data_IF_277128864128
#
_entry.id   IF_277128864128
#
_cell.length_a   1.000
_cell.length_b   1.000
_cell.length_c   1.000
_cell.angle_alpha   90.00
_cell.angle_beta   90.00
_cell.angle_gamma   90.00
#
_symmetry.space_group_name_H-M   'P 1'
#
loop_
_entity.id
_entity.type
_entity.pdbx_description
1 polymer ?
#
# COMPACT_ATOMS: atom_id res chain seq x y z
N UNK A 1 -0.40 -3.01 -4.18
CA UNK A 1 0.68 -2.98 -3.33
C UNK A 1 1.01 -1.27 -3.10
N UNK A 2 1.10 -1.92 -1.84
CA UNK A 2 1.43 -0.41 -0.74
C UNK A 2 2.89 -0.54 -0.35
N UNK A 3 3.14 0.75 -0.18
CA UNK A 3 4.90 0.73 0.59
C UNK A 3 5.09 2.17 1.37
N UNK A 4 6.08 2.38 2.20
CA UNK A 4 6.28 3.29 2.59
C UNK A 4 7.52 3.77 1.93
N UNK A 5 7.85 5.04 1.72
CA UNK A 5 9.36 5.74 2.11
C UNK A 5 9.47 6.62 3.06
N UNK A 6 11.24 7.08 3.53
CA UNK A 6 11.60 7.73 4.53
C UNK A 6 11.31 9.22 4.60
N UNK A 7 11.34 9.32 3.09
CA UNK A 7 11.43 10.68 2.29
C UNK A 7 10.34 10.68 1.88
N UNK A 8 9.59 11.57 1.37
CA UNK A 8 8.52 11.81 -0.33
C UNK A 8 9.23 11.80 -1.11
N UNK A 9 8.89 10.99 -1.82
CA UNK A 9 9.50 10.33 -3.42
C UNK A 9 8.40 10.56 -4.44
N UNK A 10 8.75 10.36 -5.42
CA UNK A 10 8.31 10.33 -6.62
C UNK A 10 8.22 8.40 -7.11
N UNK A 11 6.92 8.07 -7.26
CA UNK A 11 7.18 6.40 -6.85
C UNK A 11 6.54 5.66 -7.86
N UNK A 12 6.77 4.38 -8.18
CA UNK A 12 6.04 3.33 -9.51
C UNK A 12 6.58 1.97 -9.25
N UNK A 13 5.73 1.38 -9.80
CA UNK A 13 5.83 -0.63 -9.66
C UNK A 13 6.11 -1.04 -11.05
N UNK A 14 7.34 -1.69 -11.20
CA UNK A 14 7.66 -2.37 -12.29
C UNK A 14 7.67 -3.77 -12.08
N UNK A 15 6.61 -4.54 -12.96
CA UNK A 15 5.65 -5.97 -13.24
C UNK A 15 6.04 -6.79 -14.16
N UNK A 16 5.71 -7.78 -14.19
CA UNK A 16 5.99 -8.73 -15.22
C UNK A 16 5.14 -10.30 -15.02
N UNK A 17 5.32 -11.38 -15.96
CA UNK A 17 5.12 -12.61 -15.83
C UNK A 17 6.58 -12.95 -15.71
N UNK A 18 7.60 -12.30 -16.25
CA UNK A 18 9.44 -12.72 -15.51
C UNK A 18 9.72 -11.49 -15.60
N UNK A 19 11.02 -11.23 -15.16
CA UNK A 19 11.95 -10.70 -14.43
C UNK A 19 12.97 -9.53 -15.59
N UNK A 20 12.56 -9.73 -16.75
CA UNK A 20 13.31 -9.22 -18.26
C UNK A 20 12.57 -8.17 -18.72
N UNK A 21 11.04 -9.12 -18.71
CA UNK A 21 10.05 -7.70 -19.36
C UNK A 21 8.97 -6.99 -18.19
N UNK A 22 9.69 -5.69 -18.05
CA UNK A 22 8.50 -5.46 -17.36
C UNK A 22 7.90 -4.33 -17.64
N UNK A 23 6.41 -3.69 -17.04
CA UNK A 23 5.93 -2.97 -17.31
C UNK A 23 6.33 -1.90 -16.23
N UNK A 24 5.37 -0.78 -16.27
CA UNK A 24 5.49 0.15 -15.45
C UNK A 24 4.33 0.75 -15.04
N UNK A 25 4.13 0.48 -13.35
CA UNK A 25 2.43 0.94 -13.76
C UNK A 25 3.09 2.15 -12.48
N UNK A 26 2.26 3.63 -12.50
CA UNK A 26 1.85 4.81 -11.68
C UNK A 26 0.78 5.14 -11.02
N UNK A 27 0.85 6.09 -9.91
CA UNK A 27 -0.68 6.44 -9.81
C UNK A 27 -0.52 7.82 -10.07
N UNK A 28 -1.57 7.43 -10.81
CA UNK A 28 -2.55 8.56 -11.81
C UNK A 28 -3.64 9.36 -11.51
N UNK A 29 -3.40 10.39 -10.50
CA UNK A 29 -4.89 11.18 -10.84
C UNK A 29 -5.26 12.38 -11.52
N UNK A 30 -6.40 12.14 -11.72
CA UNK A 30 -6.92 13.41 -12.97
C UNK A 30 -5.34 13.87 -14.22
N UNK A 31 -5.02 12.81 -14.61
CA UNK A 31 -4.32 12.89 -15.80
C UNK A 31 -2.49 12.93 -15.05
N UNK A 32 -2.28 13.69 -13.84
CA UNK A 32 -0.77 13.47 -13.41
C UNK A 32 -0.44 12.27 -12.50
N UNK A 33 0.52 12.08 -13.00
CA UNK A 33 1.38 10.98 -11.70
C UNK A 33 1.75 11.73 -10.23
N UNK A 34 1.21 11.04 -9.02
CA UNK A 34 1.40 11.49 -7.65
C UNK A 34 2.85 11.21 -7.44
N UNK A 35 3.17 12.20 -6.70
CA UNK A 35 4.68 12.13 -6.23
C UNK A 35 4.99 13.30 -5.08
N UNK A 36 5.61 13.18 -4.55
CA UNK A 36 6.20 14.20 -3.11
C UNK A 36 4.83 13.05 -2.19
N UNK A 37 4.94 12.06 -1.79
CA UNK A 37 3.74 11.30 -0.97
C UNK A 37 5.40 10.31 -0.49
N UNK A 38 5.16 10.06 0.77
CA UNK A 38 5.75 9.11 1.49
C UNK A 38 4.75 7.74 1.59
N UNK A 39 3.75 7.70 2.02
CA UNK A 39 3.06 6.21 1.63
C UNK A 39 2.35 6.17 -0.23
N UNK A 40 3.38 5.06 -0.50
CA UNK A 40 2.61 4.94 -1.74
C UNK A 40 1.82 3.77 -2.23
N UNK A 41 0.46 3.95 -3.25
CA UNK A 41 -0.36 2.78 -3.42
C UNK A 41 -0.77 2.78 -4.70
N UNK A 42 -0.33 1.78 -5.26
CA UNK A 42 -0.63 1.38 -6.47
C UNK A 42 -1.15 0.14 -6.61
N UNK A 43 -2.39 0.02 -7.70
CA UNK A 43 -3.19 -1.00 -7.98
C UNK A 43 -2.60 -1.32 -9.43
N UNK A 44 -2.22 -2.82 -9.34
CA UNK A 44 -2.47 -3.09 -11.01
C UNK A 44 -3.64 -3.87 -11.42
N UNK A 45 -3.94 -3.64 -12.08
CA UNK A 45 -5.35 -3.84 -12.86
C UNK A 45 -4.88 -4.92 -14.53
N UNK A 46 -5.66 -5.42 -14.84
CA UNK A 46 -5.91 -6.38 -15.76
C UNK A 46 -5.24 -7.33 -15.95
N UNK A 47 -4.64 -8.46 -14.72
CA UNK A 47 -4.02 -9.36 -14.35
C UNK A 47 -4.34 -10.49 -14.28
N UNK A 48 -4.36 -11.65 -15.02
CA UNK A 48 -4.53 -12.95 -15.79
C UNK A 48 -4.68 -13.67 -14.71
N UNK A 49 -6.03 -14.85 -14.54
CA UNK A 49 -6.29 -15.51 -13.53
C UNK A 49 -5.02 -16.62 -13.06
N UNK A 50 -4.85 -17.46 -12.21
CA UNK A 50 -3.79 -18.11 -12.25
C UNK A 50 -2.14 -17.95 -12.18
N UNK A 51 -2.32 -16.84 -13.06
CA UNK A 51 -0.70 -16.63 -13.32
C UNK A 51 -0.07 -15.60 -12.33
N UNK A 52 0.92 -16.36 -12.30
CA UNK A 52 2.19 -15.41 -11.72
C UNK A 52 3.03 -14.72 -11.71
N UNK A 53 2.88 -13.13 -11.27
CA UNK A 53 3.31 -12.28 -11.52
C UNK A 53 4.99 -12.12 -10.64
N UNK A 54 5.70 -11.46 -10.98
CA UNK A 54 7.11 -10.78 -10.51
C UNK A 54 6.99 -9.29 -10.49
N UNK A 55 7.47 -8.24 -8.89
CA UNK A 55 7.20 -7.36 -9.18
C UNK A 55 8.46 -6.97 -8.40
N UNK A 56 8.70 -5.29 -8.55
CA UNK A 56 9.44 -4.30 -7.44
C UNK A 56 8.69 -3.18 -7.59
N UNK A 57 9.43 -2.51 -6.13
CA UNK A 57 8.99 -1.34 -5.69
C UNK A 57 9.87 -0.17 -6.15
N UNK A 58 9.68 0.74 -6.70
CA UNK A 58 10.85 2.11 -7.19
C UNK A 58 10.25 2.91 -6.94
N UNK A 59 11.06 4.43 -5.76
CA UNK A 59 10.92 5.45 -5.67
C UNK A 59 12.13 6.17 -6.04
N UNK A 60 12.08 7.11 -5.99
CA UNK A 60 12.97 8.35 -7.06
C UNK A 60 13.07 9.52 -5.79
N UNK A 61 13.79 10.04 -5.44
CA UNK A 61 13.80 11.22 -4.89
C UNK A 61 13.86 12.45 -4.87
N UNK A 62 13.19 13.20 -4.27
CA UNK A 62 12.99 14.36 -4.76
C UNK A 62 13.77 15.45 -3.99
N UNK A 63 14.54 16.25 -4.88
CA UNK A 63 15.69 17.01 -4.27
C UNK A 63 15.36 18.69 -4.08
N UNK A 64 14.55 18.66 -5.51
CA UNK A 64 13.65 20.14 -5.29
C UNK A 64 12.57 20.11 -6.09
N UNK A 65 11.48 20.72 -5.67
CA UNK A 65 10.19 20.81 -6.71
C UNK A 65 9.55 21.95 -6.45
N UNK A 66 10.04 22.66 -7.62
CA UNK A 66 9.13 23.98 -7.63
C UNK A 66 8.45 24.07 -9.37
N UNK A 67 7.51 25.51 -9.08
CA UNK A 67 6.23 25.11 -10.53
C UNK A 67 7.43 25.07 -12.12
N UNK A 68 8.46 25.65 -12.03
CA UNK A 68 9.36 25.34 -12.74
C UNK A 68 10.83 24.92 -13.21
N UNK A 69 11.05 23.86 -12.02
CA UNK A 69 12.50 23.43 -11.87
C UNK A 69 12.48 22.36 -10.78
N UNK A 70 12.36 20.93 -11.14
CA UNK A 70 12.59 19.48 -10.47
C UNK A 70 13.56 19.40 -10.69
N UNK A 71 14.06 18.62 -9.52
CA UNK A 71 15.45 17.77 -9.82
C UNK A 71 15.22 17.41 -8.92
N UNK A 72 15.41 15.51 -9.29
CA UNK A 72 15.40 13.98 -9.04
C UNK A 72 16.19 13.61 -8.38
N UNK A 73 16.75 13.06 -7.28
CA UNK A 73 17.80 11.56 -6.86
C UNK A 73 18.41 10.83 -7.01
N UNK A 74 18.42 9.88 -6.31
CA UNK A 74 18.41 8.73 -6.62
C UNK A 74 17.57 7.99 -6.11
N UNK A 75 17.71 6.73 -7.12
CA UNK A 75 16.29 5.78 -7.17
C UNK A 75 16.43 4.71 -6.85
N UNK A 76 15.94 4.49 -5.73
CA UNK A 76 15.67 3.00 -5.01
C UNK A 76 14.83 1.80 -5.41
N UNK A 77 15.36 0.72 -5.20
CA UNK A 77 14.71 -0.28 -6.17
C UNK A 77 14.99 -1.30 -5.07
N UNK A 78 13.16 -1.81 -4.97
CA UNK A 78 13.41 -3.12 -4.05
C UNK A 78 14.14 -4.63 -5.14
N UNK A 79 14.30 -5.37 -4.07
CA UNK A 79 14.35 -6.82 -4.21
C UNK A 79 12.76 -7.35 -5.48
N UNK A 80 12.72 -8.07 -5.76
CA UNK A 80 11.76 -8.52 -6.65
C UNK A 80 11.30 -9.60 -5.60
N UNK A 81 9.73 -9.45 -5.57
CA UNK A 81 8.98 -10.47 -5.29
C UNK A 81 8.05 -11.02 -6.05
N UNK A 82 7.79 -11.96 -5.79
CA UNK A 82 6.42 -12.57 -7.06
C UNK A 82 5.00 -13.09 -5.95
N UNK A 83 3.97 -12.65 -6.31
CA UNK A 83 2.56 -12.68 -6.64
C UNK A 83 2.14 -13.83 -7.87
N UNK A 84 1.38 -14.61 -7.21
CA UNK A 84 0.02 -15.85 -7.83
C UNK A 84 -0.89 -15.26 -7.35
N UNK A 85 -1.90 -14.43 -8.97
CA UNK A 85 -3.34 -14.55 -9.03
C UNK A 85 -3.98 -15.97 -8.75
N UNK A 86 -5.25 -15.48 -7.84
CA UNK A 86 -6.35 -16.60 -7.78
C UNK A 86 -6.37 -17.26 -9.05
N UNK A 87 -6.85 -18.98 -8.75
CA UNK A 87 -7.46 -19.20 -10.17
C UNK A 87 -8.81 -19.05 -9.80
N UNK A 88 -9.59 -18.38 -11.16
CA UNK A 88 -10.91 -17.89 -10.85
C UNK A 88 -12.01 -18.87 -10.99
N UNK A 89 -11.27 -20.65 -11.42
CA UNK A 89 -11.91 -21.72 -11.66
C UNK A 89 -11.75 -22.48 -10.06
N UNK A 90 -11.42 -21.81 -9.06
CA UNK A 90 -11.22 -22.45 -7.62
C UNK A 90 -12.64 -22.11 -6.85
N UNK A 91 -13.15 -23.84 -6.42
CA UNK A 91 -14.49 -23.00 -5.94
C UNK A 91 -14.64 -22.74 -4.31
N UNK A 92 -12.97 -23.16 -3.90
CA UNK A 92 -12.60 -23.00 -2.25
C UNK A 92 -11.83 -21.76 -1.93
N UNK A 93 -11.39 -21.41 -0.93
CA UNK A 93 -10.25 -20.66 -0.58
C UNK A 93 -9.83 -20.55 0.85
N UNK A 94 -9.18 -20.46 1.32
CA UNK A 94 -8.76 -20.36 2.78
C UNK A 94 -8.15 -18.62 3.28
N UNK A 95 -9.12 -18.47 4.38
CA UNK A 95 -8.66 -16.97 5.01
C UNK A 95 -8.33 -17.04 6.47
N UNK A 96 -7.34 -16.58 6.93
CA UNK A 96 -6.75 -16.65 8.40
C UNK A 96 -7.44 -14.48 8.41
N UNK A 97 -7.88 -14.98 9.72
CA UNK A 97 -8.49 -13.76 10.30
C UNK A 97 -8.13 -13.05 11.28
N UNK A 98 -7.46 -12.39 11.62
CA UNK A 98 -7.27 -11.38 13.03
C UNK A 98 -8.09 -10.56 13.35
N UNK A 99 -8.43 -10.10 14.96
CA UNK A 99 -9.22 -9.43 15.41
C UNK A 99 -8.77 -8.75 16.33
N UNK A 100 -8.90 -7.85 16.97
CA UNK A 100 -9.05 -6.71 17.88
C UNK A 100 -7.37 -7.16 18.53
N UNK A 101 -5.98 -6.84 17.96
CA UNK A 101 -4.79 -6.90 18.05
C UNK A 101 -4.61 -6.12 18.73
N UNK A 102 -5.23 -4.92 18.63
CA UNK A 102 -4.59 -3.29 19.54
C UNK A 102 -3.28 -3.38 20.19
N UNK A 103 -2.31 -3.47 19.15
CA UNK A 103 -0.81 -3.14 18.64
C UNK A 103 -0.17 -4.39 19.84
N UNK A 104 -1.09 -5.41 20.27
CA UNK A 104 -0.68 -6.85 21.15
C UNK A 104 0.12 -7.73 20.48
N UNK A 105 1.47 -7.22 19.97
CA UNK A 105 2.04 -7.62 19.10
C UNK A 105 2.44 -9.47 19.94
N UNK A 106 2.52 -9.14 21.26
CA UNK A 106 3.17 -10.77 21.90
C UNK A 106 1.38 -11.58 21.48
N UNK A 107 0.60 -11.02 21.55
CA UNK A 107 -0.61 -11.87 21.35
C UNK A 107 -0.58 -12.15 19.64
N UNK A 108 -0.03 -11.60 18.78
CA UNK A 108 -0.29 -11.68 17.86
C UNK A 108 0.70 -12.72 17.36
N UNK A 109 2.05 -12.77 17.29
CA UNK A 109 2.83 -13.95 17.84
C UNK A 109 2.47 -15.12 18.13
N UNK A 110 1.29 -15.17 19.39
CA UNK A 110 1.33 -16.54 19.65
C UNK A 110 -0.13 -16.86 18.97
N UNK A 111 -0.95 -16.16 18.19
CA UNK A 111 -2.22 -16.12 17.40
C UNK A 111 -1.59 -17.05 16.01
N UNK A 112 -0.06 -16.42 15.72
CA UNK A 112 0.58 -16.41 14.13
C UNK A 112 0.99 -17.81 14.71
N UNK A 113 1.77 -18.20 15.44
CA UNK A 113 2.44 -19.81 15.79
C UNK A 113 1.20 -21.21 15.87
N UNK A 114 -0.66 -20.34 15.48
CA UNK A 114 -1.55 -21.34 15.57
C UNK A 114 -1.81 -21.86 14.42
N UNK A 115 -1.46 -21.01 13.60
CA UNK A 115 -1.98 -20.74 11.87
C UNK A 115 -0.56 -20.77 11.30
N UNK A 116 0.48 -21.30 11.96
CA UNK A 116 1.69 -21.44 10.88
C UNK A 116 2.21 -22.73 10.02
N UNK A 117 1.15 -23.94 10.00
CA UNK A 117 0.99 -24.95 9.30
C UNK A 117 -0.53 -24.70 8.48
N UNK A 118 -1.08 -23.63 8.33
CA UNK A 118 -1.98 -23.46 7.52
C UNK A 118 -1.92 -22.99 6.21
N UNK A 119 -2.28 -23.70 4.97
CA UNK A 119 -2.30 -23.21 3.69
C UNK A 119 -3.60 -22.11 3.79
N UNK A 120 -2.99 -21.31 3.46
CA UNK A 120 -4.01 -19.71 3.08
C UNK A 120 -3.69 -19.03 2.03
N UNK A 121 -4.74 -18.35 1.55
CA UNK A 121 -4.56 -17.94 0.39
C UNK A 121 -4.73 -16.42 0.52
N UNK A 122 -4.84 -15.57 1.87
CA UNK A 122 -5.05 -14.19 2.07
C UNK A 122 -5.39 -14.23 3.35
N UNK A 123 -4.55 -13.12 3.80
CA UNK A 123 -4.60 -12.67 5.57
C UNK A 123 -5.88 -11.39 5.78
N UNK A 124 -6.90 -11.34 6.57
CA UNK A 124 -7.32 -10.19 7.04
C UNK A 124 -7.41 -9.95 8.18
N UNK A 125 -6.97 -8.26 8.35
CA UNK A 125 -7.00 -7.92 9.81
C UNK A 125 -7.98 -6.48 9.65
N UNK A 126 -8.92 -7.73 10.78
CA UNK A 126 -10.37 -7.44 10.73
C UNK A 126 -10.76 -6.24 11.85
N UNK A 127 -10.35 -4.83 11.81
CA UNK A 127 -10.47 -4.23 12.70
C UNK A 127 -9.46 -4.38 13.88
N UNK A 128 -9.76 -3.09 14.61
CA UNK A 128 -8.99 -2.23 15.95
C UNK A 128 -7.65 -3.28 16.28
N UNK A 129 -6.55 -3.15 14.64
CA UNK A 129 -5.47 -3.69 15.52
C UNK A 129 -4.60 -2.34 15.64
N UNK A 130 -4.85 -0.90 15.53
CA UNK A 130 -3.96 -0.17 15.73
C UNK A 130 -5.11 0.90 17.21
N UNK A 131 -4.68 0.92 18.10
CA UNK A 131 -5.12 1.74 19.38
C UNK A 131 -5.34 3.25 18.79
N UNK A 132 -3.94 3.91 18.66
CA UNK A 132 -4.26 5.14 18.29
C UNK A 132 -3.30 5.87 16.95
N UNK A 133 -4.49 5.99 15.58
CA UNK A 133 -4.03 6.17 14.45
C UNK A 133 -3.53 7.18 13.92
N UNK A 134 -3.88 7.89 15.04
CA UNK A 134 -3.23 9.47 15.07
C UNK A 134 -2.07 9.41 15.63
N UNK A 135 -0.95 8.48 15.74
CA UNK A 135 0.24 8.96 16.11
C UNK A 135 0.84 7.63 14.66
N UNK A 136 0.76 8.26 13.60
CA UNK A 136 1.35 7.89 12.54
C UNK A 136 2.60 6.91 12.56
N UNK A 137 3.40 7.23 13.31
CA UNK A 137 4.76 6.34 13.07
C UNK A 137 4.80 5.15 13.81
N UNK A 138 4.15 5.06 15.12
CA UNK A 138 3.81 3.97 15.86
C UNK A 138 2.78 3.08 14.73
N UNK A 139 1.52 3.42 14.64
CA UNK A 139 0.70 2.46 13.42
C UNK A 139 1.17 2.00 12.48
N UNK A 140 2.18 2.96 11.57
CA UNK A 140 2.72 2.17 10.50
C UNK A 140 3.78 1.14 10.54
N UNK A 141 4.60 1.65 12.10
CA UNK A 141 5.09 0.53 12.28
C UNK A 141 5.08 -1.14 13.00
N UNK A 142 3.82 -0.64 13.47
CA UNK A 142 2.46 -1.76 13.64
C UNK A 142 2.31 -2.73 12.63
N UNK A 143 1.66 -1.96 11.50
CA UNK A 143 1.37 -2.56 10.04
C UNK A 143 2.44 -3.24 9.42
N UNK A 144 3.82 -2.72 9.26
CA UNK A 144 4.28 -3.24 9.02
C UNK A 144 4.80 -4.58 9.62
N UNK A 145 5.29 -4.88 10.83
CA UNK A 145 5.36 -5.67 11.67
C UNK A 145 4.16 -6.86 11.31
N UNK A 146 3.02 -6.46 10.98
CA UNK A 146 1.95 -7.36 10.73
C UNK A 146 1.74 -7.80 9.26
N UNK A 147 2.09 -7.05 8.58
CA UNK A 147 2.13 -7.72 7.64
C UNK A 147 4.04 -8.40 6.69
N UNK A 148 4.85 -7.74 7.55
CA UNK A 148 5.87 -8.89 7.50
C UNK A 148 5.79 -9.90 8.06
N UNK A 149 5.68 -10.39 9.12
CA UNK A 149 5.21 -11.82 9.71
C UNK A 149 4.27 -12.53 9.04
N UNK A 150 3.36 -12.32 8.41
CA UNK A 150 2.38 -13.26 7.49
C UNK A 150 2.74 -12.87 5.60
N UNK A 151 4.09 -12.46 5.39
CA UNK A 151 4.54 -12.49 4.14
C UNK A 151 3.94 -11.41 3.17
N UNK A 152 3.10 -10.44 3.42
CA UNK A 152 2.41 -9.35 2.57
C UNK A 152 3.26 -8.98 1.53
N UNK A 153 4.43 -9.30 1.13
CA UNK A 153 5.09 -9.39 0.05
C UNK A 153 4.47 -9.64 -0.61
N UNK A 154 4.31 -11.21 -0.50
CA UNK A 154 3.70 -12.06 -1.87
C UNK A 154 2.21 -12.93 -1.41
N UNK A 155 1.89 -12.73 -0.02
CA UNK A 155 0.47 -12.95 0.53
C UNK A 155 -0.99 -12.21 0.39
N UNK A 156 -1.33 -11.83 -0.36
CA UNK A 156 -2.93 -10.75 -0.29
C UNK A 156 -2.99 -10.42 1.39
N UNK A 157 -3.02 -9.12 1.76
CA UNK A 157 -3.34 -8.56 3.15
C UNK A 157 -4.69 -7.71 2.99
N UNK A 158 -5.33 -7.63 3.47
CA UNK A 158 -6.45 -6.79 3.90
C UNK A 158 -6.53 -6.39 4.89
N UNK A 159 -6.72 -4.89 5.14
CA UNK A 159 -6.95 -4.23 6.75
C UNK A 159 -8.35 -3.57 6.81
N UNK A 160 -9.07 -3.97 7.42
CA UNK A 160 -10.51 -3.45 7.63
C UNK A 160 -10.42 -2.53 9.00
N UNK A 161 -10.99 -1.53 8.78
CA UNK A 161 -11.11 -0.61 9.65
C UNK A 161 -11.90 -0.98 11.07
N UNK A 162 -11.43 -0.84 12.33
CA UNK A 162 -12.39 -0.97 13.36
C UNK A 162 -12.74 0.38 14.03
N UNK A 163 -13.51 -0.04 15.03
CA UNK A 163 -14.25 1.10 16.02
C UNK A 163 -13.84 2.00 16.74
N UNK A 164 -13.02 1.92 16.79
CA UNK A 164 -11.58 2.53 17.52
C UNK A 164 -10.87 3.65 16.56
N UNK A 165 -10.78 3.37 15.84
CA UNK A 165 -10.22 4.19 14.27
C UNK A 165 -11.30 5.33 13.99
N UNK A 166 -11.73 6.28 14.65
CA UNK A 166 -12.29 7.38 14.15
C UNK A 166 -11.61 8.09 12.91
N UNK A 167 -10.70 8.16 11.97
CA UNK A 167 -10.33 8.74 10.97
C UNK A 167 -9.74 7.69 9.87
N UNK A 168 -9.78 7.96 8.71
CA UNK A 168 -8.97 7.46 7.77
C UNK A 168 -8.03 6.88 8.31
N UNK A 169 -7.17 5.54 8.09
CA UNK A 169 -6.05 5.34 8.06
C UNK A 169 -5.14 5.84 6.92
N UNK A 170 -5.36 6.16 5.72
CA UNK A 170 -5.00 6.77 4.85
C UNK A 170 -5.81 7.59 4.40
N UNK A 171 -5.35 8.86 4.92
CA UNK A 171 -5.77 10.03 4.81
C UNK A 171 -6.10 10.42 3.25
N UNK A 172 -7.73 10.52 2.69
CA UNK A 172 -7.74 11.09 1.32
C UNK A 172 -7.27 12.80 1.79
N UNK A 173 -6.11 13.08 0.97
CA UNK A 173 -5.75 14.79 0.71
C UNK A 173 -6.55 15.24 0.45
N UNK A 174 -7.50 15.83 1.46
CA UNK A 174 -8.39 17.16 1.58
C UNK A 174 -7.56 18.42 0.49
N UNK A 175 -7.87 18.29 -0.82
CA UNK A 175 -7.35 19.65 -1.42
C UNK A 175 -8.60 20.38 -1.08
N UNK A 176 -9.23 21.04 -0.72
CA UNK A 176 -10.10 22.18 -0.67
C UNK A 176 -9.80 23.09 -1.75
N UNK A 177 -10.44 22.49 -3.00
CA UNK A 177 -10.55 23.65 -4.47
C UNK A 177 -10.92 24.90 -3.85
N UNK A 178 -10.83 25.96 -3.38
CA UNK A 178 -11.48 27.19 -3.65
C UNK A 178 -11.50 27.28 -5.22
N UNK A 179 -12.78 27.48 -5.73
CA UNK A 179 -13.53 27.77 -7.18
C UNK A 179 -12.87 29.05 -7.25
N UNK A 180 -12.40 29.66 -8.17
CA UNK A 180 -12.01 30.91 -8.30
C UNK A 180 -13.47 31.98 -8.43
N UNK A 181 -13.39 33.38 -7.57
CA UNK A 181 -14.73 33.64 -7.24
C UNK A 181 -14.55 34.72 -8.58
N UNK A 182 -15.48 34.62 -9.57
CA UNK A 182 -15.77 35.53 -10.48
C UNK A 182 -16.29 37.01 -10.10
N UNK A 183 -15.21 37.69 -10.69
CA UNK A 183 -15.28 39.32 -10.54
C UNK A 183 -16.15 39.91 -10.92
N UNK A 184 -17.65 40.12 -10.70
CA UNK A 184 -18.24 41.05 -11.43
C UNK A 184 -17.71 42.59 -11.34
N UNK A 185 -17.98 42.45 -13.49
CA UNK A 185 -17.55 43.99 -13.16
C UNK A 185 -18.90 44.76 -13.08
N UNK A 186 -18.98 45.86 -12.07
CA UNK A 186 -19.68 47.05 -12.03
C UNK A 186 -19.12 47.93 -13.35
N UNK A 187 -20.22 48.00 -14.23
CA UNK A 187 -20.07 49.59 -14.90
C UNK A 187 -20.59 51.01 -14.48
#
# INVERSE_FOLDING_TARGET
IVWETTIPAYSWVEYGTDTLNLKQKRLIIDGQAEFNESIHKIRLEGLTSGQTYYYRVCSQEILQYKAYSKKFGYTSKSNFYSFTMPDAGSDSFTAIIFNDLHQRSNVFQTLLKQVEKVDYDFVVFNGDCIDDPANHDQATRFVSLLTEAVHGDRTPTLFIRGKATKKPFFGRAKGSFKSPQTRKQRE
#
